data_IF_892613494713
#
_entry.id   IF_892613494713
#
_cell.length_a   1.000
_cell.length_b   1.000
_cell.length_c   1.000
_cell.angle_alpha   90.00
_cell.angle_beta   90.00
_cell.angle_gamma   90.00
#
_symmetry.space_group_name_H-M   'P 1'
#
loop_
_entity.id
_entity.type
_entity.pdbx_description
1 polymer ?
#
# COMPACT_ATOMS: atom_id res chain seq x y z
N UNK A 1 -6.32 -19.37 -5.58
CA UNK A 1 -5.55 -18.23 -5.42
C UNK A 1 -6.51 -17.35 -5.18
N UNK A 2 -7.58 -17.09 -5.76
CA UNK A 2 -8.39 -15.56 -5.40
C UNK A 2 -8.80 -15.31 -3.94
N UNK A 3 -9.30 -15.72 -3.35
CA UNK A 3 -9.07 -16.17 -1.86
C UNK A 3 -8.27 -14.74 -0.72
N UNK A 4 -7.63 -14.59 -1.75
CA UNK A 4 -5.99 -13.89 -1.01
C UNK A 4 -6.09 -12.51 -2.12
N UNK A 5 -6.43 -12.49 -3.02
CA UNK A 5 -6.61 -11.00 -3.68
C UNK A 5 -6.73 -10.08 -2.59
N UNK A 6 -6.09 -8.95 -2.66
CA UNK A 6 -6.39 -7.53 -2.12
C UNK A 6 -8.23 -6.93 -2.76
N UNK A 7 -9.11 -6.86 -2.49
CA UNK A 7 -10.05 -6.48 -2.58
C UNK A 7 -10.81 -4.86 -2.37
N UNK A 8 -9.85 -4.13 -1.47
CA UNK A 8 -9.54 -2.65 -0.78
C UNK A 8 -10.48 -2.63 0.38
N UNK A 9 -10.98 -4.21 1.35
CA UNK A 9 -10.79 -4.15 2.44
C UNK A 9 -10.64 -5.18 3.23
N UNK A 10 -9.60 -5.55 2.65
CA UNK A 10 -7.94 -6.41 3.40
C UNK A 10 -6.96 -6.71 3.18
N UNK A 11 -6.65 -4.52 3.40
CA UNK A 11 -5.31 -4.63 3.04
C UNK A 11 -4.16 -5.24 4.10
N UNK A 12 -4.17 -5.00 5.53
CA UNK A 12 -3.58 -5.69 6.18
C UNK A 12 -3.18 -6.76 6.24
N UNK A 13 -4.17 -7.60 6.02
CA UNK A 13 -3.74 -8.80 6.03
C UNK A 13 -3.47 -9.54 4.85
N UNK A 14 -3.68 -8.89 3.24
CA UNK A 14 -2.82 -8.54 2.38
C UNK A 14 -1.71 -8.54 2.28
N UNK A 15 -1.10 -7.12 2.91
CA UNK A 15 0.12 -6.73 3.43
C UNK A 15 1.20 -7.70 3.97
N UNK A 16 0.41 -8.54 4.89
CA UNK A 16 1.17 -9.73 5.49
C UNK A 16 1.70 -10.90 4.99
N UNK A 17 0.48 -11.47 3.73
CA UNK A 17 0.19 -12.09 3.05
C UNK A 17 1.74 -12.02 1.44
N UNK A 18 1.69 -10.89 1.43
CA UNK A 18 1.99 -10.05 0.27
C UNK A 18 3.86 -10.42 1.15
N UNK A 19 4.13 -10.15 2.46
CA UNK A 19 5.41 -9.94 2.99
C UNK A 19 6.37 -11.28 3.26
N UNK A 20 5.38 -12.19 3.52
CA UNK A 20 5.50 -13.63 3.33
C UNK A 20 6.20 -14.39 2.02
N UNK A 21 5.13 -13.63 0.72
CA UNK A 21 5.70 -14.13 -0.48
C UNK A 21 7.10 -13.74 -0.66
N UNK A 22 7.02 -12.27 -0.44
CA UNK A 22 8.60 -11.41 -0.78
C UNK A 22 9.66 -12.08 0.15
N UNK A 23 9.64 -12.28 1.35
CA UNK A 23 10.73 -12.62 2.14
C UNK A 23 10.75 -14.27 1.52
N UNK A 24 10.20 -15.00 0.93
CA UNK A 24 10.46 -16.32 0.17
C UNK A 24 11.35 -16.10 -0.78
N UNK A 25 11.29 -14.97 -1.60
CA UNK A 25 11.58 -14.76 -2.57
C UNK A 25 12.94 -13.90 -2.68
N UNK A 26 13.66 -13.27 -1.22
CA UNK A 26 14.38 -12.58 -0.52
C UNK A 26 14.50 -10.92 -1.54
N UNK A 27 12.57 -10.40 -1.51
CA UNK A 27 12.51 -9.33 -2.12
C UNK A 27 11.94 -8.15 -1.28
N UNK A 28 12.01 -8.34 0.05
CA UNK A 28 10.97 -7.68 0.83
C UNK A 28 11.76 -6.49 1.13
N UNK A 29 13.09 -6.05 1.16
CA UNK A 29 13.55 -4.67 1.11
C UNK A 29 13.01 -3.73 -0.13
N UNK A 30 12.16 -4.60 -1.56
CA UNK A 30 11.77 -3.64 -2.28
C UNK A 30 10.76 -2.62 -1.79
N UNK A 31 10.01 -2.85 -0.72
CA UNK A 31 9.05 -2.44 -0.16
C UNK A 31 9.23 -1.02 0.75
N UNK A 32 10.13 -1.32 1.73
CA UNK A 32 10.93 -0.68 2.57
C UNK A 32 12.03 0.36 1.53
N UNK A 33 12.45 0.04 0.81
CA UNK A 33 13.84 0.62 0.59
C UNK A 33 13.18 1.59 -0.79
N UNK A 34 13.51 3.17 -0.61
CA UNK A 34 13.62 4.20 -2.02
C UNK A 34 14.12 3.56 -3.02
N UNK A 35 13.94 3.65 -4.40
CA UNK A 35 14.63 3.70 -5.39
C UNK A 35 15.82 3.92 -5.78
N UNK A 36 16.79 3.30 -6.16
CA UNK A 36 18.07 3.69 -6.23
C UNK A 36 18.26 5.11 -7.36
N UNK A 37 18.78 6.23 -6.85
CA UNK A 37 18.77 7.34 -7.56
C UNK A 37 19.82 6.72 -8.95
N UNK A 38 19.85 7.43 -10.01
CA UNK A 38 20.76 6.94 -10.88
C UNK A 38 22.56 6.49 -10.74
N UNK A 39 22.90 5.84 -11.39
CA UNK A 39 24.44 5.95 -10.90
C UNK A 39 25.60 6.82 -11.54
N UNK A 40 26.15 7.24 -10.38
CA UNK A 40 27.09 7.91 -11.60
C UNK A 40 28.37 7.38 -12.71
N UNK A 41 28.90 7.87 -12.83
CA UNK A 41 29.69 7.57 -14.58
C UNK A 41 30.60 6.65 -14.16
N UNK A 42 31.21 7.25 -12.83
CA UNK A 42 32.21 6.36 -12.43
C UNK A 42 31.97 5.11 -11.53
N UNK A 43 30.34 4.51 -11.33
CA UNK A 43 30.09 3.65 -10.31
C UNK A 43 31.19 2.02 -10.66
N UNK A 44 31.55 1.65 -9.78
CA UNK A 44 32.15 0.77 -9.94
C UNK A 44 31.29 -1.03 -10.54
N UNK A 45 31.63 -1.93 -10.94
CA UNK A 45 31.14 -2.86 -11.67
C UNK A 45 29.71 -3.66 -10.74
N UNK A 46 30.28 -3.46 -8.99
CA UNK A 46 29.67 -4.10 -8.12
C UNK A 46 28.15 -3.14 -8.17
N UNK A 47 28.58 -1.58 -7.72
CA UNK A 47 27.50 -0.61 -7.68
C UNK A 47 26.35 -1.29 -8.90
N UNK A 48 26.66 -1.24 -10.29
CA UNK A 48 26.20 -1.41 -11.38
C UNK A 48 25.20 -2.40 -11.30
N UNK A 49 26.13 -3.69 -11.06
CA UNK A 49 25.47 -5.30 -10.66
C UNK A 49 24.68 -4.85 -9.62
N UNK A 50 24.52 -4.12 -8.32
CA UNK A 50 23.28 -4.12 -7.29
C UNK A 50 22.39 -2.48 -7.55
N UNK A 51 22.42 -1.93 -8.90
CA UNK A 51 21.55 -1.13 -9.45
C UNK A 51 20.62 -1.84 -10.23
N UNK A 52 21.16 -2.85 -10.82
CA UNK A 52 20.46 -3.51 -12.07
C UNK A 52 19.49 -4.52 -10.93
N UNK A 53 20.29 -5.05 -10.40
CA UNK A 53 19.22 -6.22 -9.47
C UNK A 53 18.28 -5.27 -8.79
N UNK A 54 18.44 -4.62 -8.34
CA UNK A 54 17.38 -3.44 -8.15
C UNK A 54 16.38 -3.47 -8.67
N UNK A 55 16.45 -2.54 -9.55
CA UNK A 55 15.40 -2.96 -10.83
C UNK A 55 14.57 -3.98 -11.02
N UNK A 56 15.57 -4.93 -11.14
CA UNK A 56 15.05 -6.23 -11.91
C UNK A 56 13.75 -6.64 -10.51
N UNK A 57 14.06 -6.16 -9.19
CA UNK A 57 13.56 -7.05 -8.11
C UNK A 57 12.73 -6.18 -8.39
N UNK A 58 12.51 -4.26 -8.20
CA UNK A 58 11.34 -4.21 -8.39
C UNK A 58 10.38 -4.36 -9.33
N UNK A 59 10.42 -4.56 -10.52
CA UNK A 59 9.62 -5.20 -11.92
C UNK A 59 9.27 -6.33 -11.32
N UNK A 60 10.01 -7.34 -10.47
CA UNK A 60 9.15 -8.93 -9.99
C UNK A 60 8.26 -8.35 -9.03
N UNK A 61 8.71 -7.49 -8.38
CA UNK A 61 7.51 -7.29 -7.11
C UNK A 61 6.44 -6.22 -6.95
N UNK A 62 6.51 -5.75 -8.42
CA UNK A 62 5.39 -5.11 -8.82
C UNK A 62 4.53 -5.58 -9.65
N UNK A 63 5.14 -7.15 -10.25
CA UNK A 63 3.91 -8.15 -11.01
C UNK A 63 3.49 -8.50 -9.85
N UNK A 64 4.06 -8.48 -8.88
CA UNK A 64 3.19 -10.01 -7.74
C UNK A 64 2.34 -9.08 -7.45
N UNK A 65 2.72 -7.45 -6.85
CA UNK A 65 1.46 -6.61 -6.17
C UNK A 65 0.19 -6.87 -7.10
N UNK A 66 0.42 -6.47 -8.39
CA UNK A 66 -0.32 -6.33 -9.08
C UNK A 66 -1.32 -7.62 -9.22
N UNK A 67 -1.07 -8.57 -9.53
CA UNK A 67 -1.16 -9.81 -9.61
C UNK A 67 -2.05 -9.89 -8.62
N UNK A 68 -1.51 -9.75 -7.47
CA UNK A 68 -2.61 -9.95 -6.15
C UNK A 68 -3.35 -9.24 -6.03
N UNK A 69 -3.90 -8.14 -6.53
CA UNK A 69 -4.84 -7.72 -6.46
C UNK A 69 -6.17 -7.93 -7.39
N UNK A 70 -7.53 -7.62 -7.28
CA UNK A 70 -8.26 -7.68 -8.16
C UNK A 70 -8.27 -6.48 -9.65
N UNK A 71 -9.18 -7.13 -10.44
CA UNK A 71 -8.73 -6.31 -11.97
C UNK A 71 -9.22 -4.93 -11.36
N UNK A 72 -10.33 -4.33 -10.78
CA UNK A 72 -10.63 -3.24 -10.68
C UNK A 72 -9.47 -2.41 -10.11
N UNK A 73 -8.72 -2.95 -8.86
CA UNK A 73 -8.17 -1.72 -8.13
C UNK A 73 -6.44 -2.32 -8.79
N UNK A 74 -6.57 -3.57 -9.74
CA UNK A 74 -4.83 -3.25 -10.79
C UNK A 74 -4.91 -2.17 -11.33
N UNK A 75 -6.46 -2.00 -12.11
CA UNK A 75 -6.32 -0.90 -13.20
C UNK A 75 -5.59 0.63 -12.71
N UNK A 76 -6.20 0.43 -10.98
CA UNK A 76 -5.51 2.14 -11.02
C UNK A 76 -3.85 2.23 -10.73
N UNK A 77 -3.19 0.95 -10.40
CA UNK A 77 -1.95 1.02 -9.96
C UNK A 77 -0.79 0.41 -11.46
N UNK A 78 -1.42 0.06 -12.66
CA UNK A 78 -0.79 -0.65 -13.21
C UNK A 78 0.20 0.08 -14.00
N UNK A 79 -0.28 1.39 -14.09
CA UNK A 79 0.44 2.76 -14.83
C UNK A 79 1.90 2.73 -14.08
N UNK A 80 1.66 2.76 -12.66
CA UNK A 80 3.02 2.99 -11.60
C UNK A 80 4.36 1.95 -11.50
N UNK A 81 5.34 2.69 -12.34
CA UNK A 81 6.54 1.80 -12.40
C UNK A 81 7.48 1.23 -11.17
N UNK A 82 7.27 2.18 -10.31
CA UNK A 82 7.81 1.74 -8.93
C UNK A 82 7.23 1.43 -7.69
N UNK A 83 7.86 0.34 -6.96
CA UNK A 83 6.59 -0.32 -5.83
C UNK A 83 6.70 0.64 -4.88
N UNK A 84 7.53 1.59 -4.43
CA UNK A 84 7.60 2.45 -3.45
C UNK A 84 6.40 3.29 -3.25
N UNK A 85 6.13 4.16 -4.80
CA UNK A 85 4.90 4.86 -4.37
C UNK A 85 3.73 4.12 -4.70
N UNK A 86 3.73 2.55 -4.98
CA UNK A 86 2.61 2.21 -5.79
C UNK A 86 1.88 2.00 -3.70
N UNK A 87 2.49 1.07 -2.85
CA UNK A 87 2.61 0.93 -1.59
C UNK A 87 2.22 2.00 -0.73
N UNK A 88 2.79 3.26 -1.16
CA UNK A 88 2.61 4.54 -0.85
C UNK A 88 0.52 5.03 -0.77
N UNK A 89 0.66 5.17 -1.24
CA UNK A 89 -0.25 5.65 -1.87
C UNK A 89 -1.64 4.64 -1.54
N UNK A 90 -1.27 3.32 -1.86
CA UNK A 90 -2.03 2.25 -1.58
C UNK A 90 -2.39 1.93 0.71
N UNK A 91 -1.31 2.84 0.74
CA UNK A 91 -1.26 2.97 2.66
C UNK A 91 -2.28 3.82 2.98
N UNK A 92 -1.89 5.20 2.24
CA UNK A 92 -3.01 6.70 2.30
C UNK A 92 -4.47 6.04 2.17
N UNK A 93 -5.12 5.06 1.40
CA UNK A 93 -6.27 4.90 0.92
C UNK A 93 -6.75 4.03 1.80
N UNK A 94 -6.32 2.99 1.72
CA UNK A 94 -6.90 1.39 2.70
C UNK A 94 -6.47 0.95 3.69
N UNK A 95 -4.91 1.28 4.24
CA UNK A 95 -4.68 1.08 5.86
C UNK A 95 -5.28 1.99 6.70
N UNK A 96 -6.10 1.16 7.09
CA UNK A 96 -6.74 1.36 8.52
C UNK A 96 -5.96 2.20 9.32
N UNK A 97 -6.24 3.50 9.81
CA UNK A 97 -5.11 3.71 10.47
C UNK A 97 -5.57 3.81 12.14
N UNK A 98 -4.49 3.06 12.81
CA UNK A 98 -4.47 2.72 14.52
C UNK A 98 -5.30 3.96 15.33
N UNK A 99 -6.96 3.62 15.14
CA UNK A 99 -7.67 4.15 16.00
C UNK A 99 -7.19 5.15 17.18
N UNK A 100 -6.31 4.34 18.17
CA UNK A 100 -5.76 5.21 19.12
C UNK A 100 -4.56 6.45 18.87
N UNK A 101 -3.85 6.25 17.41
CA UNK A 101 -2.94 7.43 17.14
C UNK A 101 -4.37 8.60 16.12
N UNK A 102 -5.61 8.34 15.75
CA UNK A 102 -5.99 9.44 15.04
C UNK A 102 -7.14 9.79 16.44
N UNK A 103 -7.40 9.09 17.46
CA UNK A 103 -7.87 9.85 18.20
C UNK A 103 -7.29 10.85 19.27
N UNK A 104 -6.14 10.20 19.43
CA UNK A 104 -4.87 11.17 19.91
C UNK A 104 -3.92 12.36 19.34
N UNK A 105 -4.56 12.67 18.07
CA UNK A 105 -3.82 13.48 17.08
C UNK A 105 -5.63 14.23 16.97
N UNK A 106 -6.15 14.89 17.93
CA UNK A 106 -7.53 16.20 17.33
C UNK A 106 -7.27 16.85 16.15
N UNK A 107 -6.40 17.00 15.45
CA UNK A 107 -6.00 17.62 14.57
C UNK A 107 -6.20 17.16 13.02
N UNK A 108 -6.87 16.18 13.12
CA UNK A 108 -6.91 15.28 11.41
C UNK A 108 -8.25 15.39 11.54
N UNK A 109 -9.04 15.00 12.02
CA UNK A 109 -10.69 14.84 11.81
C UNK A 109 -11.70 15.85 10.93
N UNK A 110 -11.35 16.23 10.25
CA UNK A 110 -12.77 17.21 10.05
C UNK A 110 -13.68 16.95 8.92
N UNK A 111 -15.06 17.14 8.97
CA UNK A 111 -16.27 17.69 8.05
C UNK A 111 -16.33 17.34 6.60
N UNK A 112 -17.18 17.32 5.88
CA UNK A 112 -17.81 17.62 5.24
C UNK A 112 -17.30 19.38 4.70
N UNK A 113 -17.31 19.88 5.36
CA UNK A 113 -17.26 21.34 5.39
C UNK A 113 -16.06 21.89 6.01
N UNK A 114 -14.73 20.78 6.24
CA UNK A 114 -13.38 21.54 6.78
C UNK A 114 -13.46 21.53 8.09
N UNK A 115 -14.67 21.32 8.68
CA UNK A 115 -14.70 22.03 10.41
C UNK A 115 -14.14 20.51 11.02
N UNK A 116 -13.27 21.11 12.09
CA UNK A 116 -12.39 19.85 13.39
C UNK A 116 -13.18 19.05 13.85
N UNK A 117 -13.28 17.70 14.04
CA UNK A 117 -14.08 17.17 14.96
C UNK A 117 -13.38 16.65 15.69
N UNK A 118 -14.36 16.90 16.91
CA UNK A 118 -13.66 16.21 18.38
C UNK A 118 -14.29 14.55 18.31
N UNK A 119 -13.20 13.81 18.84
CA UNK A 119 -13.63 12.09 18.47
C UNK A 119 -14.44 11.74 20.19
N UNK A 120 -15.05 13.15 21.04
CA UNK A 120 -15.33 12.55 21.76
C UNK A 120 -17.32 12.64 22.05
N UNK A 121 -17.55 13.11 21.48
CA UNK A 121 -19.41 13.44 21.33
C UNK A 121 -19.88 12.78 19.89
N UNK A 122 -19.64 11.88 19.41
CA UNK A 122 -20.42 11.37 18.25
C UNK A 122 -19.87 9.52 17.71
N UNK A 123 -19.98 8.85 18.66
CA UNK A 123 -20.13 7.10 18.25
C UNK A 123 -21.44 6.68 19.17
N UNK A 124 -22.21 7.03 18.32
CA UNK A 124 -23.54 6.03 18.72
C UNK A 124 -23.01 4.81 17.30
N UNK A 125 -23.98 3.72 17.87
CA UNK A 125 -23.34 2.00 17.43
C UNK A 125 -23.73 2.45 16.04
N UNK A 126 -24.24 3.65 15.03
CA UNK A 126 -24.03 3.80 13.33
C UNK A 126 -23.21 3.98 12.62
N UNK A 127 -21.95 4.29 13.17
CA UNK A 127 -21.26 4.49 12.39
C UNK A 127 -20.28 3.42 12.40
N UNK A 128 -20.70 2.45 11.32
CA UNK A 128 -20.25 1.52 10.52
C UNK A 128 -20.35 1.16 9.28
N UNK A 129 -19.55 1.23 8.33
CA UNK A 129 -20.20 1.34 7.04
C UNK A 129 -20.73 0.07 7.14
N UNK A 130 -21.90 0.12 7.11
CA UNK A 130 -22.58 -1.13 6.41
C UNK A 130 -22.02 -1.13 5.04
N UNK A 131 -21.62 -2.41 4.78
CA UNK A 131 -21.15 -3.05 3.23
C UNK A 131 -22.07 -2.49 2.67
N UNK A 132 -21.53 -2.35 1.09
CA UNK A 132 -22.36 -1.82 0.15
C UNK A 132 -23.03 -3.27 -0.32
N UNK A 133 -24.25 -3.43 -0.29
CA UNK A 133 -25.14 -4.31 -0.72
C UNK A 133 -25.28 -3.86 -2.18
N UNK A 134 -25.61 -4.83 -3.47
CA UNK A 134 -25.69 -4.64 -4.66
C UNK A 134 -27.18 -3.96 -5.30
N UNK A 135 -27.06 -3.17 -6.11
CA UNK A 135 -27.95 -3.57 -7.34
C UNK A 135 -29.18 -2.21 -6.77
N UNK A 136 -30.33 -2.51 -7.67
CA UNK A 136 -30.65 -2.84 -9.28
C UNK A 136 -29.75 -1.94 -10.01
#
# INVERSE_FOLDING_TARGET
>A
METNKFNGTNYNDWLRNLRIVLDFKNQGYVLDKPLPTALPERSSPEQRLTFEKWHEDNRKVRSIILASMTNEIQKQYDKLEDVPSIMLRMKDIYAVPDWHIICRDKSILRDQDGRRIVCAQSWGQDAFPRGKARGP
#
